data_IF_672087021880
#
_entry.id   IF_672087021880
#
_cell.length_a   1.000
_cell.length_b   1.000
_cell.length_c   1.000
_cell.angle_alpha   90.00
_cell.angle_beta   90.00
_cell.angle_gamma   90.00
#
_symmetry.space_group_name_H-M   'P 1'
#
loop_
_entity.id
_entity.type
_entity.pdbx_description
1 polymer ?
#
# COMPACT_ATOMS: atom_id res chain seq x y z
N UNK A 1 20.74 11.19 0.44
CA UNK A 1 21.03 11.34 -1.23
C UNK A 1 20.57 9.21 -1.16
N UNK A 2 19.44 9.00 -1.73
CA UNK A 2 19.03 7.33 -1.83
C UNK A 2 19.91 7.56 -3.02
N UNK A 3 20.97 6.22 -2.92
CA UNK A 3 21.57 5.07 -4.17
C UNK A 3 20.62 5.06 -4.85
N UNK A 4 21.18 5.69 -6.19
CA UNK A 4 20.16 5.77 -7.42
C UNK A 4 20.27 4.58 -8.50
N UNK A 5 21.19 3.50 -7.77
CA UNK A 5 21.67 2.48 -8.04
C UNK A 5 20.69 1.24 -7.80
N UNK A 6 19.72 1.75 -7.09
CA UNK A 6 19.05 1.04 -6.47
C UNK A 6 17.35 0.95 -7.31
N UNK A 7 16.59 0.13 -7.62
CA UNK A 7 15.10 -0.53 -8.11
C UNK A 7 14.02 0.42 -6.66
N UNK A 8 13.19 1.07 -7.64
CA UNK A 8 12.07 1.37 -7.14
C UNK A 8 11.15 0.53 -6.46
N UNK A 9 10.64 0.58 -5.44
CA UNK A 9 9.77 0.02 -5.14
C UNK A 9 8.67 1.04 -4.58
N UNK A 10 6.97 0.65 -5.55
CA UNK A 10 6.34 1.14 -5.05
C UNK A 10 4.83 0.61 -4.01
N UNK A 11 5.01 1.09 -3.09
CA UNK A 11 3.92 0.29 -2.15
C UNK A 11 3.15 1.39 -1.88
N UNK A 12 1.88 0.07 -1.97
CA UNK A 12 0.63 0.83 -1.78
C UNK A 12 0.21 0.37 -0.22
N UNK A 13 0.12 1.70 0.56
CA UNK A 13 0.19 1.79 2.04
C UNK A 13 -1.17 0.83 2.33
N UNK A 14 -2.68 0.84 1.60
CA UNK A 14 -3.78 0.33 2.47
C UNK A 14 -4.03 -1.02 1.93
N UNK A 15 -3.98 -1.92 2.79
CA UNK A 15 -4.24 -3.43 2.41
C UNK A 15 -3.04 -4.51 2.31
N UNK A 16 -1.85 -3.70 1.77
CA UNK A 16 -0.48 -4.15 2.48
C UNK A 16 -0.01 -4.02 3.39
N UNK A 17 0.12 -2.89 4.04
CA UNK A 17 0.99 -2.18 5.65
C UNK A 17 0.10 -2.02 6.47
N UNK A 18 -1.02 -1.42 6.04
CA UNK A 18 -2.39 -1.23 7.08
C UNK A 18 -3.67 -1.17 6.84
N UNK A 19 -4.14 -1.74 7.36
CA UNK A 19 -5.99 -1.54 7.23
C UNK A 19 -7.01 -0.58 8.12
N UNK A 20 -7.50 0.51 7.79
CA UNK A 20 -8.17 1.48 8.68
C UNK A 20 -9.68 0.71 8.66
N UNK A 21 -10.42 0.00 9.46
CA UNK A 21 -11.95 -0.47 9.63
C UNK A 21 -12.74 0.43 9.75
N UNK A 22 -13.27 0.67 9.26
CA UNK A 22 -15.30 1.22 9.35
C UNK A 22 -16.06 0.51 9.99
N UNK A 23 -16.78 0.72 10.27
CA UNK A 23 -18.32 0.68 10.82
C UNK A 23 -17.89 -0.62 11.36
N UNK A 24 -17.06 -0.26 13.06
CA UNK A 24 -16.66 -1.55 13.99
C UNK A 24 -16.46 -2.58 13.67
N UNK A 25 -15.16 -2.67 14.63
CA UNK A 25 -14.56 -4.18 14.72
C UNK A 25 -14.55 -4.89 15.76
N UNK A 26 -15.02 -6.04 15.70
CA UNK A 26 -15.37 -6.88 16.89
C UNK A 26 -14.31 -6.90 17.92
N UNK A 27 -14.90 -6.65 19.37
CA UNK A 27 -14.68 -5.93 20.85
C UNK A 27 -13.23 -6.50 21.22
N UNK A 28 -12.96 -7.65 20.61
CA UNK A 28 -11.23 -8.75 20.81
C UNK A 28 -10.03 -8.31 19.92
N UNK A 29 -10.36 -7.57 19.06
CA UNK A 29 -9.55 -6.99 17.96
C UNK A 29 -8.92 -5.92 18.48
N UNK A 30 -7.17 -5.71 19.05
CA UNK A 30 -7.13 -4.40 19.72
C UNK A 30 -5.89 -3.79 18.61
N UNK A 31 -6.44 -2.70 18.02
CA UNK A 31 -6.20 -1.85 17.05
C UNK A 31 -4.73 -1.22 17.89
N UNK A 32 -3.71 -1.27 16.34
CA UNK A 32 -2.35 -0.69 16.48
C UNK A 32 -2.26 0.85 17.30
N UNK A 33 -3.50 1.61 16.53
CA UNK A 33 -3.54 2.95 17.11
C UNK A 33 -5.19 3.44 16.63
N UNK A 34 -5.82 4.26 16.79
CA UNK A 34 -6.97 5.39 16.63
C UNK A 34 -6.75 6.24 15.73
N UNK A 35 -7.41 6.32 14.31
CA UNK A 35 -7.00 7.67 13.84
C UNK A 35 -8.67 8.22 14.03
N UNK A 36 -8.25 9.58 14.06
CA UNK A 36 -9.39 10.66 14.34
C UNK A 36 -9.68 11.83 13.54
N UNK A 37 -11.38 11.64 12.53
CA UNK A 37 -11.34 12.76 12.05
C UNK A 37 -11.98 14.42 12.83
N UNK A 38 -11.78 14.23 13.88
CA UNK A 38 -12.85 15.38 14.83
C UNK A 38 -13.90 14.25 15.44
N UNK A 39 -14.83 14.49 14.27
CA UNK A 39 -16.26 13.54 14.80
C UNK A 39 -16.41 11.99 14.93
N UNK A 40 -15.28 11.25 14.32
CA UNK A 40 -15.58 9.94 14.56
C UNK A 40 -13.77 9.04 14.24
N UNK A 41 -13.79 8.15 15.13
CA UNK A 41 -12.43 7.42 15.51
C UNK A 41 -12.38 6.23 14.74
N UNK A 42 -11.69 5.97 13.96
CA UNK A 42 -11.48 4.34 13.28
C UNK A 42 -10.13 3.58 13.74
N UNK A 43 -10.17 2.16 14.34
CA UNK A 43 -9.58 1.68 14.65
C UNK A 43 -8.23 1.67 13.40
N UNK A 44 -6.67 1.47 13.32
CA UNK A 44 -6.34 1.22 12.15
C UNK A 44 -5.44 -0.12 12.90
N UNK A 45 -5.01 -1.31 12.06
CA UNK A 45 -4.59 -2.36 12.32
C UNK A 45 -3.40 -2.18 11.18
N UNK A 46 -2.02 -2.23 12.51
CA UNK A 46 -0.41 -2.35 11.40
C UNK A 46 -0.62 -3.41 10.32
N UNK A 47 -0.07 -4.05 9.71
CA UNK A 47 0.53 -5.19 9.04
C UNK A 47 1.50 -5.84 10.53
N UNK A 48 1.28 -7.02 11.35
CA UNK A 48 2.87 -7.68 11.90
C UNK A 48 4.01 -7.32 11.16
N UNK A 49 5.24 -7.59 11.93
CA UNK A 49 6.80 -7.05 11.47
C UNK A 49 6.71 -6.14 10.56
N UNK A 50 6.13 -4.91 10.52
CA UNK A 50 5.72 -3.69 9.15
C UNK A 50 7.46 -3.00 9.28
N UNK A 51 7.97 -2.83 10.71
CA UNK A 51 9.47 -2.29 11.03
C UNK A 51 10.48 -3.22 10.49
N UNK A 52 10.16 -4.45 10.42
CA UNK A 52 11.28 -4.72 9.65
C UNK A 52 11.07 -4.95 8.23
N UNK A 53 10.30 -5.52 7.72
CA UNK A 53 10.10 -5.11 6.16
C UNK A 53 10.25 -3.91 5.69
N UNK A 54 10.03 -2.78 6.35
CA UNK A 54 10.10 -1.53 5.53
C UNK A 54 11.45 -1.19 6.36
N UNK A 55 11.84 -1.30 6.91
CA UNK A 55 13.55 -1.14 7.22
C UNK A 55 14.73 -2.27 5.56
N UNK A 56 13.97 -3.18 5.88
CA UNK A 56 14.29 -4.04 4.55
C UNK A 56 14.36 -3.10 3.11
N UNK A 57 12.75 -2.72 2.95
CA UNK A 57 12.39 -2.28 1.66
C UNK A 57 13.79 -1.30 1.64
N UNK A 58 13.84 -0.48 2.59
CA UNK A 58 14.77 0.95 2.66
C UNK A 58 15.82 0.26 2.75
N UNK A 59 16.44 -0.68 3.00
CA UNK A 59 18.06 -0.82 2.75
C UNK A 59 18.03 -1.43 1.65
N UNK A 60 17.44 -1.55 0.65
CA UNK A 60 17.28 -2.50 -0.89
C UNK A 60 16.68 -1.70 -1.62
N UNK A 61 15.74 -0.68 -1.42
CA UNK A 61 15.29 0.02 -2.74
C UNK A 61 15.41 1.23 -2.28
N UNK A 62 14.34 1.87 -3.12
CA UNK A 62 14.04 3.27 -3.74
C UNK A 62 12.63 3.09 -3.09
N UNK A 63 12.50 3.44 -2.05
CA UNK A 63 10.67 3.31 -1.59
C UNK A 63 10.23 4.45 -2.11
N UNK A 64 8.62 4.10 -2.22
CA UNK A 64 7.99 5.40 -2.73
C UNK A 64 6.54 4.80 -2.85
N UNK A 65 5.73 5.28 -2.41
CA UNK A 65 4.01 5.33 -1.60
C UNK A 65 3.00 5.76 -2.75
N UNK A 66 2.22 5.09 -3.05
CA UNK A 66 1.21 4.99 -3.87
C UNK A 66 -0.30 5.02 -3.11
N UNK A 67 -1.39 5.75 -2.29
CA UNK A 67 -2.30 5.56 -2.03
C UNK A 67 -3.52 6.20 -2.47
N UNK A 68 -4.37 5.92 -1.95
CA UNK A 68 -5.69 6.20 -2.68
C UNK A 68 -6.72 7.11 -1.16
N UNK A 69 -6.16 6.84 -0.27
CA UNK A 69 -6.79 7.79 0.77
C UNK A 69 -6.07 8.72 0.87
N UNK A 70 -7.02 9.36 2.09
CA UNK A 70 -7.09 11.15 2.23
C UNK A 70 -5.37 11.48 2.81
N UNK A 71 -4.57 12.49 2.04
CA UNK A 71 -3.36 12.75 2.27
C UNK A 71 -3.27 13.15 4.00
N UNK A 72 -4.51 13.30 4.81
CA UNK A 72 -4.33 12.99 6.35
C UNK A 72 -4.63 11.90 7.25
N UNK A 73 -5.24 11.03 6.17
CA UNK A 73 -4.80 9.98 6.76
C UNK A 73 -3.49 8.69 6.68
N UNK A 74 -2.95 8.85 5.64
CA UNK A 74 -1.75 8.96 5.41
C UNK A 74 -0.11 9.46 6.09
N UNK A 75 -0.90 10.42 6.05
CA UNK A 75 0.33 11.81 6.94
C UNK A 75 0.33 11.39 8.38
N UNK A 76 -0.91 10.79 9.66
CA UNK A 76 -1.07 10.09 10.46
C UNK A 76 -0.60 8.48 10.43
N UNK A 77 -0.75 7.86 9.70
CA UNK A 77 -0.33 6.51 9.72
C UNK A 77 1.55 6.79 9.62
N UNK A 78 2.36 7.99 8.52
CA UNK A 78 3.42 7.62 8.26
C UNK A 78 4.17 8.03 10.16
N UNK A 79 3.67 8.81 10.41
CA UNK A 79 3.95 9.75 11.93
C UNK A 79 3.87 8.95 12.52
N UNK A 80 2.97 7.78 12.91
CA UNK A 80 2.62 6.49 14.00
C UNK A 80 4.18 5.57 13.14
N UNK A 81 3.85 4.98 12.25
CA UNK A 81 4.81 4.12 11.42
C UNK A 81 6.74 4.48 11.89
N UNK A 82 6.50 5.79 11.42
CA UNK A 82 8.06 6.07 11.78
C UNK A 82 8.80 7.05 12.78
N UNK A 83 7.65 7.73 13.81
CA UNK A 83 8.13 8.81 14.46
C UNK A 83 8.89 9.96 13.96
N UNK A 84 10.01 10.25 14.93
CA UNK A 84 11.13 11.09 14.35
C UNK A 84 12.10 10.70 13.34
N UNK A 85 12.00 9.80 12.75
CA UNK A 85 12.50 9.20 11.35
C UNK A 85 11.99 9.19 10.10
N UNK A 86 10.67 10.10 10.60
CA UNK A 86 10.20 10.94 9.21
C UNK A 86 10.98 11.86 8.68
N UNK A 87 11.77 11.80 7.65
CA UNK A 87 11.98 12.93 7.23
C UNK A 87 11.60 13.09 5.53
N UNK A 88 11.98 14.79 5.00
CA UNK A 88 11.00 14.44 3.24
C UNK A 88 12.19 13.40 2.46
N UNK A 89 13.50 13.29 3.41
CA UNK A 89 14.21 12.04 2.27
C UNK A 89 13.29 10.42 2.28
N UNK A 90 12.78 10.49 3.45
CA UNK A 90 12.03 8.72 3.88
C UNK A 90 12.03 8.29 2.64
N UNK A 91 11.13 8.93 1.83
CA UNK A 91 10.43 8.45 0.22
C UNK A 91 10.95 8.88 -1.00
N UNK A 92 10.96 8.27 -1.93
CA UNK A 92 11.31 8.86 -3.52
C UNK A 92 10.08 9.61 -3.76
N UNK A 93 8.42 9.47 -3.16
CA UNK A 93 8.15 10.26 -3.80
C UNK A 93 6.51 9.33 -2.40
N UNK A 94 5.88 10.68 -2.45
CA UNK A 94 4.37 9.91 -1.86
C UNK A 94 3.15 10.59 -2.75
N UNK A 95 2.81 9.67 -3.45
CA UNK A 95 1.66 10.13 -4.54
C UNK A 95 0.35 9.49 -3.88
N UNK A 96 -0.98 10.78 -3.97
CA UNK A 96 -2.25 10.31 -3.36
C UNK A 96 -3.19 10.37 -4.95
N UNK A 97 -4.26 10.42 -4.30
CA UNK A 97 -5.53 10.40 -5.34
C UNK A 97 -5.38 11.22 -6.34
N UNK A 98 -4.98 12.02 -6.33
CA UNK A 98 -4.79 13.39 -7.58
C UNK A 98 -4.05 12.53 -8.72
N UNK A 99 -2.85 11.82 -8.40
CA UNK A 99 -1.88 11.12 -9.71
C UNK A 99 -2.71 9.91 -9.85
N UNK A 100 -3.77 9.16 -9.60
CA UNK A 100 -4.92 8.29 -9.65
C UNK A 100 -5.28 9.20 -11.29
N UNK A 101 -5.48 7.84 -12.35
CA UNK A 101 -6.31 7.81 -13.33
C UNK A 101 -7.84 7.83 -13.62
N UNK A 102 -8.58 8.11 -14.55
CA UNK A 102 -9.59 7.21 -15.27
C UNK A 102 -8.97 5.59 -15.54
N UNK A 103 -9.91 4.72 -15.30
CA UNK A 103 -9.82 3.43 -15.89
C UNK A 103 -9.92 3.70 -17.60
N UNK A 104 -9.14 2.96 -18.56
CA UNK A 104 -9.52 2.77 -19.76
C UNK A 104 -10.48 1.88 -20.17
N UNK A 105 -10.74 0.98 -19.71
CA UNK A 105 -11.22 -0.21 -19.76
C UNK A 105 -13.01 0.26 -19.42
N UNK A 106 -12.90 1.14 -18.73
CA UNK A 106 -14.31 1.83 -18.49
C UNK A 106 -14.40 0.58 -17.14
N UNK A 107 -14.30 -0.25 -16.60
CA UNK A 107 -14.09 -1.60 -15.52
C UNK A 107 -14.67 -0.90 -14.55
N UNK A 108 -14.82 0.64 -13.91
CA UNK A 108 -15.75 1.15 -13.04
C UNK A 108 -16.78 1.76 -13.38
N UNK A 109 -17.18 2.08 -14.87
CA UNK A 109 -18.57 2.09 -15.42
C UNK A 109 -19.70 1.54 -15.44
N UNK A 110 -20.04 1.06 -13.84
CA UNK A 110 -21.43 0.82 -13.96
C UNK A 110 -22.24 2.31 -13.13
N UNK A 111 -23.74 1.97 -14.25
CA UNK A 111 -24.62 2.92 -13.92
C UNK A 111 -25.00 2.87 -13.12
N UNK A 112 -25.32 3.60 -11.82
CA UNK A 112 -25.40 3.76 -10.86
C UNK A 112 -24.92 3.39 -9.34
N UNK A 113 -23.42 3.09 -9.68
CA UNK A 113 -22.56 2.39 -8.85
C UNK A 113 -21.11 3.22 -8.95
N UNK A 114 -21.09 3.98 -7.88
CA UNK A 114 -19.86 5.31 -7.88
C UNK A 114 -18.82 4.58 -6.95
N UNK A 115 -18.51 3.09 -6.68
CA UNK A 115 -17.92 2.76 -6.02
C UNK A 115 -16.15 3.14 -6.42
N UNK A 116 -16.08 3.03 -7.15
CA UNK A 116 -13.92 3.65 -8.28
C UNK A 116 -14.42 4.54 -9.41
N UNK A 117 -13.65 5.54 -9.72
CA UNK A 117 -13.76 6.40 -10.77
C UNK A 117 -12.10 6.65 -10.66
N UNK A 118 -11.23 5.92 -10.69
CA UNK A 118 -10.04 6.23 -10.79
C UNK A 118 -8.71 5.20 -10.34
N UNK A 119 -8.15 4.48 -10.55
CA UNK A 119 -6.88 3.95 -10.70
C UNK A 119 -5.69 4.54 -10.25
N UNK A 120 -4.55 3.63 -9.93
CA UNK A 120 -3.30 4.08 -10.08
C UNK A 120 -3.03 3.22 -11.46
N UNK A 121 -2.11 3.73 -11.99
CA UNK A 121 -1.35 3.48 -13.44
C UNK A 121 -0.06 3.78 -13.34
N UNK A 122 0.78 2.61 -14.08
CA UNK A 122 2.05 1.84 -14.09
C UNK A 122 2.30 3.12 -15.26
N UNK A 123 1.98 3.56 -16.53
CA UNK A 123 2.30 4.48 -17.41
C UNK A 123 2.59 6.06 -16.47
N UNK A 124 1.85 6.70 -15.42
CA UNK A 124 2.19 7.33 -14.49
C UNK A 124 3.98 7.82 -14.22
N UNK A 125 3.89 6.25 -13.50
CA UNK A 125 5.81 6.11 -12.96
C UNK A 125 6.63 5.99 -14.03
N UNK A 126 6.20 5.74 -15.34
CA UNK A 126 6.83 5.84 -16.58
C UNK A 126 7.39 7.44 -16.92
N UNK A 127 5.97 7.84 -17.14
CA UNK A 127 5.80 9.22 -17.87
C UNK A 127 6.65 10.48 -16.32
N UNK A 128 7.19 9.66 -15.37
CA UNK A 128 7.51 10.59 -14.06
C UNK A 128 8.95 10.12 -14.42
N UNK A 129 9.36 9.07 -15.30
CA UNK A 129 10.87 9.21 -15.91
C UNK A 129 11.76 7.42 -15.29
N UNK A 130 11.13 7.36 -14.59
CA UNK A 130 11.46 5.76 -14.26
C UNK A 130 11.47 4.95 -15.23
N UNK A 131 12.39 4.08 -15.17
CA UNK A 131 11.88 2.75 -16.56
C UNK A 131 11.66 1.22 -15.59
N UNK A 132 10.96 1.23 -16.91
CA UNK A 132 10.43 -0.58 -16.47
C UNK A 132 10.58 -1.40 -15.84
N UNK A 133 12.54 -1.61 -15.73
CA UNK A 133 13.43 -2.62 -15.75
C UNK A 133 13.85 -2.23 -13.99
N UNK A 134 13.44 -1.03 -13.61
CA UNK A 134 13.99 0.00 -12.52
C UNK A 134 12.74 -0.42 -11.44
N UNK A 135 11.06 -0.90 -11.53
CA UNK A 135 9.95 -0.38 -10.80
C UNK A 135 9.77 -2.22 -10.87
N UNK A 136 9.27 -2.10 -9.10
CA UNK A 136 8.53 -3.19 -8.38
C UNK A 136 7.29 -2.32 -7.94
N UNK A 137 6.30 -2.88 -8.18
CA UNK A 137 4.86 -2.47 -7.75
C UNK A 137 4.63 -3.65 -6.61
N UNK A 138 4.40 -3.20 -5.33
CA UNK A 138 3.57 -4.17 -4.39
C UNK A 138 2.20 -3.64 -3.93
N UNK A 139 1.17 -4.55 -4.47
CA UNK A 139 -0.02 -4.29 -4.37
C UNK A 139 -1.10 -5.23 -3.85
N UNK A 140 -1.98 -5.57 -4.07
CA UNK A 140 -2.79 -6.85 -3.67
C UNK A 140 -3.34 -7.49 -4.87
N UNK A 141 -3.72 -6.62 -6.15
CA UNK A 141 -4.47 -7.10 -7.30
C UNK A 141 -4.27 -6.30 -8.25
N UNK A 142 -3.59 -6.28 -9.60
CA UNK A 142 -3.46 -5.69 -10.58
C UNK A 142 -4.39 -5.07 -11.36
N UNK A 143 -5.45 -6.06 -11.13
CA UNK A 143 -6.68 -5.52 -11.72
C UNK A 143 -7.08 -4.00 -11.26
N UNK A 144 -6.61 -3.78 -10.20
CA UNK A 144 -6.85 -2.31 -9.35
C UNK A 144 -6.05 -1.24 -10.45
N UNK A 145 -5.40 -1.69 -10.94
CA UNK A 145 -4.27 -0.81 -12.13
C UNK A 145 -4.32 -0.49 -13.33
N UNK A 146 -3.93 0.73 -13.98
CA UNK A 146 -3.64 0.63 -15.36
C UNK A 146 -2.77 0.51 -15.87
N UNK A 147 -2.21 0.33 -16.88
CA UNK A 147 -3.38 -0.93 -17.91
C UNK A 147 -3.20 -2.35 -17.31
N UNK A 148 -4.79 -2.70 -17.35
CA UNK A 148 -5.23 -3.41 -16.93
C UNK A 148 -4.16 -5.04 -17.67
N UNK A 149 -3.89 -5.81 -16.65
CA UNK A 149 -3.52 -7.00 -17.21
C UNK A 149 -2.08 -6.47 -18.38
N UNK A 150 -1.39 -5.84 -18.26
CA UNK A 150 -0.37 -5.17 -19.28
C UNK A 150 0.64 -5.19 -18.51
N UNK A 151 0.70 -4.73 -16.72
CA UNK A 151 1.91 -4.61 -16.17
C UNK A 151 2.97 -5.94 -16.24
N UNK A 152 4.22 -5.61 -16.80
CA UNK A 152 4.83 -6.89 -16.63
C UNK A 152 5.24 -7.40 -15.56
N UNK A 153 5.02 -8.93 -15.58
CA UNK A 153 5.01 -9.17 -14.52
C UNK A 153 6.56 -9.25 -13.19
N UNK A 154 7.37 -8.99 -14.47
CA UNK A 154 8.68 -8.69 -13.35
C UNK A 154 8.55 -7.46 -12.45
N UNK A 155 7.52 -6.79 -12.80
CA UNK A 155 7.21 -5.21 -12.21
C UNK A 155 6.66 -5.33 -11.12
N UNK A 156 5.71 -6.58 -11.21
CA UNK A 156 4.81 -6.82 -9.90
C UNK A 156 5.01 -8.03 -8.76
N UNK A 157 5.03 -7.58 -7.23
CA UNK A 157 4.50 -8.29 -6.13
C UNK A 157 3.58 -8.24 -5.75
N UNK A 158 2.33 -9.19 -5.93
CA UNK A 158 1.49 -9.19 -4.91
C UNK A 158 1.04 -9.82 -3.67
N UNK A 159 0.36 -8.63 -2.74
CA UNK A 159 0.70 -9.70 -1.36
C UNK A 159 -0.92 -9.71 -0.89
N UNK A 160 -0.86 -10.85 0.11
CA UNK A 160 -1.99 -11.31 0.62
C UNK A 160 -2.61 -10.24 1.38
N UNK A 161 -3.55 -9.43 1.24
CA UNK A 161 -4.34 -8.45 1.95
C UNK A 161 -4.59 -8.51 2.95
N UNK A 162 -4.23 -7.51 3.86
CA UNK A 162 -4.61 -7.12 5.33
C UNK A 162 -6.29 -6.16 5.39
N UNK A 163 -6.96 -6.60 5.20
CA UNK A 163 -8.62 -5.83 5.50
C UNK A 163 -9.75 -6.30 6.45
N UNK A 164 -10.52 -5.81 6.11
CA UNK A 164 -11.71 -6.03 7.38
C UNK A 164 -13.16 -6.18 6.45
N UNK A 165 -13.64 -7.91 6.77
CA UNK A 165 -14.40 -8.35 6.35
C UNK A 165 -15.86 -8.66 7.56
N UNK A 166 -16.31 -8.35 7.29
CA UNK A 166 -17.80 -8.13 8.57
C UNK A 166 -17.34 -8.14 10.13
N UNK A 167 -16.68 -6.90 10.31
CA UNK A 167 -16.33 -6.95 11.54
C UNK A 167 -14.98 -7.63 11.87
N UNK A 168 -14.71 -8.69 11.26
CA UNK A 168 -13.63 -8.93 11.47
C UNK A 168 -12.44 -8.50 10.78
N UNK A 169 -11.15 -8.53 11.74
CA UNK A 169 -9.87 -7.96 10.38
C UNK A 169 -8.90 -9.78 9.81
N UNK A 170 -8.72 -9.66 8.92
CA UNK A 170 -8.08 -10.62 8.30
C UNK A 170 -6.93 -10.22 7.33
N UNK A 171 -5.82 -11.30 7.76
CA UNK A 171 -4.61 -10.72 6.65
C UNK A 171 -4.69 -12.37 5.54
N UNK A 172 -5.08 -12.04 4.23
CA UNK A 172 -5.16 -12.87 3.42
C UNK A 172 -6.42 -14.07 3.62
N UNK A 173 -7.32 -13.30 4.05
CA UNK A 173 -8.83 -14.42 4.13
C UNK A 173 -8.62 -15.00 5.86
N UNK A 174 -7.52 -14.77 6.40
CA UNK A 174 -7.25 -15.71 7.73
C UNK A 174 -7.60 -14.59 9.28
N UNK A 175 -7.92 -14.59 10.16
CA UNK A 175 -8.17 -14.06 11.02
C UNK A 175 -6.75 -13.11 11.65
N UNK A 176 -6.64 -12.12 11.41
CA UNK A 176 -5.76 -11.42 12.18
C UNK A 176 -4.95 -11.78 13.54
N UNK A 177 -3.86 -11.78 13.12
CA UNK A 177 -3.19 -12.51 14.50
C UNK A 177 -1.64 -11.76 14.64
N UNK A 178 -0.84 -11.23 15.65
CA UNK A 178 -0.14 -10.40 15.74
C UNK A 178 1.52 -11.17 15.29
N UNK A 179 0.97 -12.86 15.56
CA UNK A 179 2.36 -13.41 14.79
C UNK A 179 1.89 -14.06 13.42
N UNK A 180 1.36 -13.29 12.41
CA UNK A 180 1.31 -13.50 11.33
C UNK A 180 2.92 -12.59 10.20
N UNK A 181 3.47 -14.07 9.56
CA UNK A 181 4.72 -13.60 9.40
C UNK A 181 4.67 -13.67 7.27
N UNK A 182 3.32 -13.76 7.09
CA UNK A 182 2.79 -13.31 5.62
C UNK A 182 3.63 -12.35 5.29
N UNK A 183 4.05 -11.16 5.50
CA UNK A 183 4.61 -9.91 5.36
C UNK A 183 6.14 -10.01 4.84
N UNK A 184 6.47 -11.36 5.72
CA UNK A 184 8.13 -11.53 5.76
C UNK A 184 8.73 -12.51 4.72
N UNK A 185 7.19 -13.13 3.60
CA UNK A 185 7.69 -14.09 2.64
C UNK A 185 7.58 -13.12 1.26
N UNK A 186 7.18 -11.69 1.63
CA UNK A 186 7.17 -11.03 0.28
C UNK A 186 8.98 -10.16 0.43
N UNK A 187 9.78 -10.47 1.87
CA UNK A 187 11.02 -9.92 1.70
C UNK A 187 11.67 -11.12 0.70
N UNK A 188 11.81 -12.36 0.70
CA UNK A 188 12.06 -13.60 0.00
C UNK A 188 11.63 -13.10 -1.28
N UNK A 189 10.88 -12.45 -1.49
CA UNK A 189 10.67 -12.20 -3.34
C UNK A 189 11.03 -11.32 -4.04
N UNK A 190 11.29 -9.83 -2.46
CA UNK A 190 11.81 -8.96 -3.54
C UNK A 190 13.21 -9.18 -3.16
N UNK A 191 13.75 -10.05 -2.67
CA UNK A 191 15.03 -10.27 -2.53
C UNK A 191 15.87 -11.38 -4.39
N UNK A 192 14.32 -11.86 -5.09
CA UNK A 192 14.31 -12.26 -5.78
C UNK A 192 14.38 -11.09 -7.58
N UNK A 193 14.25 -10.17 -7.14
CA UNK A 193 13.88 -9.04 -7.54
C UNK A 193 14.67 -8.30 -8.17
N UNK A 194 14.81 -7.44 -6.90
CA UNK A 194 16.44 -6.51 -5.95
C UNK A 194 17.61 -6.79 -6.77
#
# INVERSE_FOLDING_TARGET
>A
MQNKNKKLLVIVPEDVLLCRAFGGVKPWYEPSYRFGTGMTSYPVFLRPHLNEFLNFCHDNFRVALWSESSPEFIQDALQRIYGDKLTPDTFEFIWGVDECVPPSDGRYNVEGIVHRTRCKSFDRIIDAGYSEDEIIILDVNPKHWEPVYEIPDSCWISVLPIHKVFGNVTIGGESYSPDDETILDVIDELKRKG
#
